data_IF_613874149399
#
_entry.id   IF_613874149399
#
_cell.length_a   1.000
_cell.length_b   1.000
_cell.length_c   1.000
_cell.angle_alpha   90.00
_cell.angle_beta   90.00
_cell.angle_gamma   90.00
#
_symmetry.space_group_name_H-M   'P 1'
#
loop_
_entity.id
_entity.type
_entity.pdbx_description
1 polymer ?
#
# COMPACT_ATOMS: atom_id res chain seq x y z
N UNK A 1 3.57 14.85 2.98
CA UNK A 1 2.94 14.93 1.71
C UNK A 1 1.01 14.00 1.51
N UNK A 2 0.53 14.95 1.17
CA UNK A 2 -1.06 13.98 1.17
C UNK A 2 -0.74 12.83 1.05
N UNK A 3 -1.83 11.96 0.92
CA UNK A 3 -2.02 10.35 0.81
C UNK A 3 -2.13 10.25 -0.60
N UNK A 4 -2.61 10.69 -1.34
CA UNK A 4 -2.48 10.76 -2.88
C UNK A 4 -1.26 10.69 -3.30
N UNK A 5 -0.58 11.82 -2.73
CA UNK A 5 1.04 11.91 -3.81
C UNK A 5 1.97 10.52 -2.97
N UNK A 6 1.81 10.14 -1.75
CA UNK A 6 2.23 9.28 -1.38
C UNK A 6 1.97 7.95 -1.96
N UNK A 7 0.95 7.19 -2.21
CA UNK A 7 0.39 6.34 -3.32
C UNK A 7 0.92 6.45 -4.50
N UNK A 8 0.86 7.99 -5.04
CA UNK A 8 1.01 8.12 -6.95
C UNK A 8 2.92 7.83 -6.79
N UNK A 9 3.41 7.69 -5.62
CA UNK A 9 4.96 7.39 -5.44
C UNK A 9 5.25 6.17 -5.75
N UNK A 10 4.31 5.03 -4.81
CA UNK A 10 4.29 3.93 -4.66
C UNK A 10 3.73 3.38 -6.06
N UNK A 11 2.48 3.47 -6.57
CA UNK A 11 2.19 3.03 -7.49
C UNK A 11 3.37 3.25 -8.97
N UNK A 12 3.74 4.18 -8.81
CA UNK A 12 4.64 4.99 -10.33
C UNK A 12 5.72 3.45 -10.04
N UNK A 13 6.66 3.32 -8.78
CA UNK A 13 7.40 2.76 -8.73
C UNK A 13 7.19 1.48 -8.41
N UNK A 14 6.10 0.81 -8.17
CA UNK A 14 6.08 -0.33 -8.48
C UNK A 14 5.38 -1.31 -9.50
N UNK A 15 5.62 -0.70 -10.63
CA UNK A 15 5.08 -0.43 -11.90
C UNK A 15 6.09 -1.54 -12.44
N UNK A 16 7.20 -2.76 -12.19
CA UNK A 16 7.88 -3.30 -12.12
C UNK A 16 7.90 -3.87 -11.23
N UNK A 17 7.02 -3.74 -10.19
CA UNK A 17 7.39 -4.95 -8.83
C UNK A 17 7.19 -6.02 -9.44
N UNK A 18 7.83 -7.47 -8.94
CA UNK A 18 7.55 -8.79 -9.19
C UNK A 18 6.16 -8.81 -8.57
N UNK A 19 5.76 -10.04 -8.79
CA UNK A 19 4.26 -10.42 -8.71
C UNK A 19 4.50 -11.65 -7.31
N UNK A 20 5.14 -10.99 -6.49
CA UNK A 20 5.50 -11.75 -5.19
C UNK A 20 5.04 -11.07 -4.06
N UNK A 21 4.48 -11.69 -3.13
CA UNK A 21 4.12 -10.56 -1.48
C UNK A 21 5.75 -10.14 -1.53
N UNK A 22 5.61 -9.10 0.13
CA UNK A 22 7.28 -9.06 0.31
C UNK A 22 7.65 -10.15 1.48
N UNK A 23 8.61 -9.94 1.31
CA UNK A 23 9.27 -11.64 2.62
C UNK A 23 9.78 -10.38 3.64
N UNK A 24 9.60 -11.03 5.02
CA UNK A 24 10.36 -10.20 5.95
C UNK A 24 11.72 -10.60 6.07
N UNK A 25 12.02 -11.33 5.45
CA UNK A 25 13.27 -12.18 5.70
C UNK A 25 14.05 -10.83 5.05
N UNK A 26 13.73 -10.25 4.08
CA UNK A 26 14.69 -9.20 3.65
C UNK A 26 14.83 -7.67 3.75
N UNK A 27 13.99 -7.37 4.72
CA UNK A 27 13.67 -6.10 5.11
C UNK A 27 15.10 -6.00 6.47
N UNK A 28 15.06 -4.79 6.28
CA UNK A 28 16.83 -4.15 6.55
C UNK A 28 16.31 -3.03 7.59
N UNK A 29 15.40 -2.31 7.45
CA UNK A 29 14.68 -0.90 8.11
C UNK A 29 13.61 -1.08 8.99
N UNK A 30 13.69 -0.31 10.09
CA UNK A 30 12.52 -0.71 10.68
C UNK A 30 10.92 -0.21 10.10
N UNK A 31 11.56 1.16 9.31
CA UNK A 31 10.21 1.05 8.17
C UNK A 31 9.42 0.48 7.73
N UNK A 32 10.23 -0.47 6.95
CA UNK A 32 9.73 -1.36 6.19
C UNK A 32 8.72 -2.27 6.81
N UNK A 33 9.06 -3.20 8.19
CA UNK A 33 8.46 -3.83 8.80
C UNK A 33 7.35 -2.76 9.70
N UNK A 34 7.19 -2.16 9.82
CA UNK A 34 6.13 -0.75 10.24
C UNK A 34 5.73 -0.68 9.19
N UNK A 35 5.50 -0.63 7.91
CA UNK A 35 4.94 -0.56 6.97
C UNK A 35 3.87 -2.06 6.45
N UNK A 36 4.79 -3.26 6.71
CA UNK A 36 4.59 -4.34 6.02
C UNK A 36 3.12 -4.54 7.22
N UNK A 37 3.78 -4.42 8.48
CA UNK A 37 2.28 -4.85 9.77
C UNK A 37 1.33 -4.16 9.61
N UNK A 38 1.52 -2.83 9.39
CA UNK A 38 0.20 -1.50 9.31
C UNK A 38 -0.49 -2.44 7.77
N UNK A 39 -0.01 -2.90 6.52
CA UNK A 39 -0.51 -3.19 5.35
C UNK A 39 -0.62 -4.43 5.97
N UNK A 40 -0.52 -5.37 6.20
CA UNK A 40 -0.73 -6.68 6.88
C UNK A 40 -2.58 -6.41 7.97
N UNK A 41 -2.28 -6.07 8.81
CA UNK A 41 -3.46 -5.58 9.76
C UNK A 41 -4.33 -4.83 9.08
N UNK A 42 -4.48 -3.89 7.88
CA UNK A 42 -5.34 -3.15 7.24
C UNK A 42 -6.31 -4.29 5.91
N UNK A 43 -5.46 -4.88 5.93
CA UNK A 43 -5.72 -5.48 4.68
C UNK A 43 -7.50 -6.63 4.87
N UNK A 44 -7.79 -7.40 6.18
CA UNK A 44 -8.83 -7.83 6.50
C UNK A 44 -9.99 -6.55 7.12
N UNK A 45 -9.68 -5.92 7.31
CA UNK A 45 -10.80 -4.49 7.66
C UNK A 45 -11.04 -4.08 6.73
N UNK A 46 -10.44 -3.34 5.47
CA UNK A 46 -10.46 -2.97 3.98
C UNK A 46 -11.32 -3.37 3.53
N UNK A 47 -11.33 -5.28 3.32
CA UNK A 47 -11.52 -6.17 2.57
C UNK A 47 -12.84 -6.28 3.42
N UNK A 48 -13.13 -6.62 4.04
CA UNK A 48 -14.77 -6.65 5.25
C UNK A 48 -15.55 -5.42 4.89
N UNK A 49 -14.90 -4.29 5.27
CA UNK A 49 -15.74 -2.89 4.94
C UNK A 49 -15.99 -2.81 3.41
N UNK A 50 -14.99 -3.05 2.47
CA UNK A 50 -15.32 -3.24 1.16
C UNK A 50 -16.63 -4.35 0.64
N UNK A 51 -16.02 -5.35 1.04
CA UNK A 51 -17.35 -6.60 0.95
C UNK A 51 -18.73 -5.58 1.58
N UNK A 52 -18.86 -5.20 2.50
CA UNK A 52 -20.25 -4.93 3.58
C UNK A 52 -20.61 -3.01 2.22
N UNK A 53 -20.04 -3.05 1.36
CA UNK A 53 -20.12 -0.94 1.32
C UNK A 53 -19.81 -0.06 2.13
N UNK A 54 -19.04 -0.56 3.31
CA UNK A 54 -18.73 0.46 4.30
C UNK A 54 -17.31 1.29 3.80
N UNK A 55 -17.78 2.55 2.37
CA UNK A 55 -16.25 2.45 2.16
C UNK A 55 -15.82 3.76 2.71
N UNK A 56 -16.77 4.62 3.31
CA UNK A 56 -16.06 5.76 4.24
C UNK A 56 -15.28 5.14 5.42
N UNK A 57 -15.75 4.26 5.85
CA UNK A 57 -14.72 3.32 7.15
C UNK A 57 -13.51 2.73 5.92
N UNK A 58 -13.32 2.16 5.00
CA UNK A 58 -12.24 1.17 4.23
C UNK A 58 -11.47 2.77 4.21
N UNK A 59 -11.98 3.94 3.65
CA UNK A 59 -10.91 5.10 3.29
C UNK A 59 -10.63 5.64 4.74
N UNK A 60 -11.15 6.25 5.78
CA UNK A 60 -10.80 6.44 7.19
C UNK A 60 -9.86 5.43 7.66
N UNK A 61 -9.65 3.93 7.34
CA UNK A 61 -8.68 3.03 7.71
C UNK A 61 -7.13 3.30 6.95
N UNK A 62 -7.64 3.41 5.40
CA UNK A 62 -6.58 3.03 4.77
C UNK A 62 -5.77 4.97 4.50
N UNK A 63 -6.66 5.97 5.17
CA UNK A 63 -6.04 7.12 5.65
C UNK A 63 -4.57 6.97 6.29
N UNK A 64 -4.40 6.11 7.25
CA UNK A 64 -3.59 5.79 8.27
C UNK A 64 -2.42 5.01 7.77
N UNK A 65 -2.40 4.67 6.41
CA UNK A 65 -1.02 4.49 5.92
C UNK A 65 -0.17 5.36 5.44
N UNK A 66 -0.71 6.64 5.60
CA UNK A 66 0.12 7.65 5.07
C UNK A 66 1.33 7.92 5.69
N UNK A 67 1.23 8.01 7.02
CA UNK A 67 2.44 7.99 7.96
C UNK A 67 3.37 6.91 7.65
N UNK A 68 2.92 5.61 7.67
CA UNK A 68 3.57 4.52 7.51
C UNK A 68 4.70 4.81 6.04
N UNK A 69 3.99 4.92 5.26
CA UNK A 69 4.58 5.15 4.11
C UNK A 69 5.67 6.17 3.38
N UNK A 70 4.74 7.50 4.35
CA UNK A 70 6.15 8.24 4.35
C UNK A 70 7.76 8.25 5.13
N UNK A 71 7.42 7.64 6.01
CA UNK A 71 8.96 7.39 6.66
C UNK A 71 9.10 5.89 6.41
N UNK A 72 8.93 5.26 5.22
CA UNK A 72 9.34 4.68 4.60
C UNK A 72 10.22 5.17 3.36
N UNK A 73 9.58 5.54 3.09
CA UNK A 73 10.30 6.35 2.22
C UNK A 73 11.60 7.57 2.30
N UNK A 74 11.10 8.12 3.27
CA UNK A 74 12.22 9.15 4.02
C UNK A 74 13.49 8.14 4.65
N UNK A 75 13.00 6.97 5.29
CA UNK A 75 14.69 5.96 5.42
C UNK A 75 15.04 4.70 4.24
N UNK A 76 14.22 4.47 3.47
CA UNK A 76 14.24 3.50 2.64
C UNK A 76 14.50 3.79 1.17
N UNK A 77 15.83 3.23 0.71
CA UNK A 77 16.22 3.73 -0.43
C UNK A 77 15.78 2.32 -1.19
N UNK A 78 14.41 2.62 -1.92
CA UNK A 78 13.84 1.99 -2.98
C UNK A 78 14.82 1.17 -3.96
N UNK A 79 15.36 1.89 -5.19
CA UNK A 79 16.29 1.75 -5.90
C UNK A 79 17.82 1.54 -5.48
N UNK A 80 17.65 0.42 -4.55
CA UNK A 80 18.97 -0.09 -3.76
C UNK A 80 19.73 -0.55 -5.01
N UNK A 81 21.15 -0.86 -5.06
CA UNK A 81 21.94 -1.37 -5.73
C UNK A 81 21.60 -3.10 -5.61
N UNK A 82 21.31 -3.87 -4.42
CA UNK A 82 21.17 -5.12 -4.13
C UNK A 82 19.79 -5.63 -4.63
N UNK A 83 19.76 -6.31 -5.64
CA UNK A 83 18.98 -6.15 -6.17
C UNK A 83 17.61 -6.79 -5.69
N UNK A 84 17.85 -7.92 -5.13
CA UNK A 84 17.08 -8.98 -3.79
C UNK A 84 16.01 -7.85 -2.83
N UNK A 85 16.78 -6.80 -2.13
CA UNK A 85 16.31 -5.64 -1.30
C UNK A 85 15.21 -5.03 -1.99
N UNK A 86 15.94 -4.35 -3.56
CA UNK A 86 15.00 -3.44 -3.98
C UNK A 86 13.95 -4.34 -4.81
N UNK A 87 13.90 -5.31 -5.13
CA UNK A 87 12.84 -6.72 -5.74
C UNK A 87 11.47 -6.39 -4.29
N UNK A 88 11.96 -6.72 -3.27
CA UNK A 88 11.23 -6.46 -2.14
C UNK A 88 10.55 -5.58 -1.53
N UNK A 89 11.36 -4.41 -1.51
CA UNK A 89 10.59 -3.12 -1.47
C UNK A 89 9.72 -2.82 -2.46
N UNK A 90 10.18 -3.32 -3.95
CA UNK A 90 8.83 -2.96 -4.80
C UNK A 90 7.73 -3.79 -4.56
N UNK A 91 7.82 -5.04 -4.12
CA UNK A 91 6.91 -5.74 -3.49
C UNK A 91 6.10 -5.17 -2.26
N UNK A 92 6.39 -4.63 -1.89
CA UNK A 92 6.06 -3.96 -0.53
C UNK A 92 5.53 -2.78 -0.77
N UNK A 93 5.69 -1.92 -1.56
CA UNK A 93 5.11 -1.03 -2.23
C UNK A 93 3.81 -0.91 -3.33
N UNK A 94 3.61 -2.34 -3.87
CA UNK A 94 3.29 -3.18 -4.76
C UNK A 94 1.80 -3.73 -3.60
N UNK A 95 2.10 -4.08 -2.54
CA UNK A 95 1.07 -4.59 -1.18
C UNK A 95 0.18 -2.73 -1.15
N UNK A 96 1.11 -2.73 -0.50
CA UNK A 96 0.43 -0.91 -0.12
C UNK A 96 -0.23 -0.74 -1.35
N UNK A 97 -0.14 -0.27 -2.74
CA UNK A 97 -1.13 0.11 -3.77
C UNK A 97 -1.81 -1.23 -4.15
N UNK A 98 -1.90 -2.13 -3.60
CA UNK A 98 -2.91 -3.66 -3.88
C UNK A 98 -4.13 -3.18 -2.75
N UNK A 99 -4.05 -2.84 -2.03
CA UNK A 99 -5.02 -2.53 -0.48
C UNK A 99 -5.56 -0.98 -1.13
N UNK A 100 -4.95 -0.38 -1.59
CA UNK A 100 -5.81 1.15 -1.74
C UNK A 100 -6.30 0.60 -3.02
N UNK A 101 -6.06 0.05 -4.13
CA UNK A 101 -7.01 -0.41 -4.95
C UNK A 101 -8.27 -1.01 -4.51
N UNK A 102 -8.32 -1.69 -3.69
CA UNK A 102 -9.69 -2.41 -3.28
C UNK A 102 -10.78 -1.39 -3.01
N UNK A 103 -10.31 -0.02 -2.87
CA UNK A 103 -11.50 1.00 -2.67
C UNK A 103 -11.66 1.49 -4.03
N UNK A 104 -10.78 2.04 -5.05
CA UNK A 104 -10.66 2.97 -5.93
C UNK A 104 -10.96 2.49 -6.78
N UNK A 105 -10.75 0.60 -7.15
CA UNK A 105 -11.27 -0.15 -8.36
C UNK A 105 -13.38 0.38 -8.12
N UNK A 106 -13.49 0.32 -7.11
CA UNK A 106 -15.24 1.02 -6.74
C UNK A 106 -15.31 1.84 -7.28
N UNK A 107 -14.75 2.86 -6.98
CA UNK A 107 -15.38 4.04 -6.99
C UNK A 107 -15.56 4.34 -8.73
N UNK A 108 -14.73 3.93 -9.48
CA UNK A 108 -15.04 3.93 -10.89
C UNK A 108 -15.47 2.96 -11.70
N UNK A 109 -16.51 2.48 -10.50
CA UNK A 109 -18.01 1.65 -10.91
C UNK A 109 -19.04 2.78 -11.22
N UNK A 110 -19.78 3.10 -12.46
CA UNK A 110 -20.50 4.08 -12.30
C UNK A 110 -22.11 3.66 -11.75
N UNK A 111 -21.95 2.20 -11.86
CA UNK A 111 -23.49 2.20 -11.36
C UNK A 111 -23.87 2.52 -9.31
N UNK A 112 -22.66 3.27 -8.95
CA UNK A 112 -22.77 3.65 -7.58
C UNK A 112 -23.15 4.77 -7.28
N UNK A 113 -22.74 5.15 -8.63
CA UNK A 113 -23.72 6.94 -8.34
C UNK A 113 -25.16 7.02 -8.51
N UNK A 114 -26.19 6.10 -7.64
CA UNK A 114 -27.35 6.56 -7.23
C UNK A 114 -27.56 6.46 -5.44
N UNK A 115 -28.11 7.48 -5.29
CA UNK A 115 -28.86 7.82 -3.84
C UNK A 115 -28.74 9.19 -3.29
#
# INVERSE_FOLDING_TARGET
ADLHTAYTRAANLSRTAPDEEPDPVYFVDPAEHRLYEKVCGLRPIVTGAVAERRYGEALEKLSTLREPVDAFFDAVLVMDENRTLQKNRLALLRAVVRLVHQVADLTKIPALRKG
#
